data_IF_282792359307
#
_entry.id   IF_282792359307
#
_cell.length_a   1.000
_cell.length_b   1.000
_cell.length_c   1.000
_cell.angle_alpha   90.00
_cell.angle_beta   90.00
_cell.angle_gamma   90.00
#
_symmetry.space_group_name_H-M   'P 1'
#
loop_
_entity.id
_entity.type
_entity.pdbx_description
1 polymer ?
#
# COMPACT_ATOMS: atom_id res chain seq x y z
N UNK A 1 4.81 -19.25 6.29
CA UNK A 1 5.50 -18.28 5.10
C UNK A 1 5.01 -19.08 3.54
N UNK A 2 4.07 -18.14 2.96
CA UNK A 2 3.83 -18.69 1.77
C UNK A 2 5.24 -18.11 0.50
N UNK A 3 5.74 -19.59 -0.09
CA UNK A 3 6.63 -19.57 -1.29
C UNK A 3 6.20 -19.60 -2.62
N UNK A 4 4.57 -19.60 -2.59
CA UNK A 4 4.54 -20.79 -3.68
C UNK A 4 3.08 -19.45 -4.33
N UNK A 5 3.30 -18.89 -5.55
CA UNK A 5 2.68 -17.95 -6.06
C UNK A 5 1.12 -17.79 -6.21
N UNK A 6 1.11 -19.14 -6.24
CA UNK A 6 -0.52 -19.43 -6.27
C UNK A 6 -1.44 -19.55 -5.22
N UNK A 7 -0.59 -20.07 -3.88
CA UNK A 7 -0.94 -20.16 -2.67
C UNK A 7 -1.48 -18.72 -2.48
N UNK A 8 -0.47 -17.86 -2.44
CA UNK A 8 -0.66 -16.25 -2.11
C UNK A 8 -2.14 -15.35 -2.83
N UNK A 9 -1.70 -16.15 -4.19
CA UNK A 9 -3.43 -15.68 -5.16
C UNK A 9 -4.14 -16.71 -4.16
N UNK A 10 -4.57 -17.56 -3.88
CA UNK A 10 -5.58 -18.59 -3.22
C UNK A 10 -6.24 -17.61 -1.83
N UNK A 11 -5.17 -17.76 -0.72
CA UNK A 11 -5.18 -16.77 0.15
C UNK A 11 -5.46 -15.34 -0.04
N UNK A 12 -5.39 -14.46 -0.92
CA UNK A 12 -6.02 -13.49 -1.15
C UNK A 12 -7.63 -13.54 -1.62
N UNK A 13 -7.70 -14.46 -2.80
CA UNK A 13 -8.71 -14.55 -3.24
C UNK A 13 -9.84 -15.30 -2.23
N UNK A 14 -9.70 -16.38 -1.07
CA UNK A 14 -10.32 -16.19 0.48
C UNK A 14 -10.45 -15.25 1.33
N UNK A 15 -10.17 -13.99 0.82
CA UNK A 15 -10.01 -13.07 1.77
C UNK A 15 -9.36 -13.70 3.23
N UNK A 16 -7.86 -14.43 3.51
CA UNK A 16 -7.81 -14.43 4.27
C UNK A 16 -6.91 -13.19 4.92
N UNK A 17 -6.42 -12.65 3.93
CA UNK A 17 -5.38 -11.29 3.70
C UNK A 17 -6.18 -10.54 2.95
N UNK A 18 -6.85 -9.24 2.73
CA UNK A 18 -7.56 -8.40 2.50
C UNK A 18 -7.02 -7.80 1.29
N UNK A 19 -4.94 -7.84 1.26
CA UNK A 19 -4.04 -7.37 0.31
C UNK A 19 -3.00 -7.85 0.76
N UNK A 20 -1.85 -6.83 0.36
CA UNK A 20 -0.24 -7.42 1.20
C UNK A 20 0.19 -6.03 1.80
N UNK A 21 1.59 -6.21 3.08
CA UNK A 21 2.12 -5.17 2.77
C UNK A 21 3.73 -5.10 1.91
N UNK A 22 3.78 -4.70 1.24
CA UNK A 22 5.02 -4.53 0.39
C UNK A 22 6.36 -3.73 1.04
N UNK A 23 6.12 -2.71 2.06
CA UNK A 23 7.34 -2.04 2.98
C UNK A 23 6.83 -1.65 3.96
N UNK A 24 7.37 -1.63 5.48
CA UNK A 24 7.07 -1.63 6.82
C UNK A 24 8.09 -1.11 7.77
N UNK A 25 8.58 0.00 7.85
CA UNK A 25 9.64 0.16 8.48
C UNK A 25 10.22 1.79 8.42
N UNK A 26 11.35 2.35 8.41
CA UNK A 26 11.10 4.04 8.48
C UNK A 26 11.63 4.44 7.03
N UNK A 27 10.74 5.71 7.42
CA UNK A 27 10.12 6.88 5.92
C UNK A 27 11.52 6.90 5.78
N UNK A 28 11.94 6.56 4.16
CA UNK A 28 12.66 7.53 3.68
C UNK A 28 12.99 9.14 3.59
N UNK A 29 12.00 9.60 3.89
CA UNK A 29 11.71 10.85 3.97
C UNK A 29 12.37 11.62 5.14
N UNK A 30 12.35 10.60 6.77
CA UNK A 30 12.10 11.96 8.14
C UNK A 30 12.67 10.25 8.82
N UNK A 31 12.86 9.39 8.43
CA UNK A 31 13.29 7.77 9.44
C UNK A 31 12.00 7.23 10.00
N UNK A 32 10.38 8.18 10.59
CA UNK A 32 9.70 7.41 11.38
C UNK A 32 8.90 6.53 10.82
N UNK A 33 8.14 5.69 11.65
CA UNK A 33 7.67 4.17 10.89
C UNK A 33 6.42 4.86 9.89
N UNK A 34 6.82 3.93 8.86
CA UNK A 34 5.53 3.88 7.91
C UNK A 34 4.92 2.29 7.70
N UNK A 35 4.28 2.15 6.57
CA UNK A 35 3.78 1.11 5.86
C UNK A 35 3.31 1.47 4.47
N UNK A 36 3.59 0.84 3.67
CA UNK A 36 3.21 0.61 2.17
C UNK A 36 2.19 -0.53 2.32
N UNK A 37 1.12 -0.32 1.88
CA UNK A 37 0.38 -1.32 1.77
C UNK A 37 -0.33 -1.90 -0.23
N UNK A 38 -0.35 -2.50 -0.69
CA UNK A 38 -1.28 -2.52 -1.79
C UNK A 38 -2.46 -3.39 -1.44
N UNK A 39 -3.79 -2.58 -2.17
CA UNK A 39 -4.92 -3.55 -2.08
C UNK A 39 -5.49 -3.47 -3.64
N UNK A 40 -6.67 -4.61 -3.83
CA UNK A 40 -7.29 -4.89 -5.40
C UNK A 40 -6.51 -5.17 -5.90
N UNK A 41 -5.81 -6.34 -5.28
CA UNK A 41 -5.17 -7.57 -5.88
C UNK A 41 -5.88 -8.32 -6.83
N UNK A 42 -6.04 -8.27 -7.71
CA UNK A 42 -6.88 -9.23 -8.97
C UNK A 42 -6.50 -10.45 -9.10
N UNK A 43 -6.64 -11.39 -8.27
CA UNK A 43 -6.66 -12.70 -9.02
C UNK A 43 -7.75 -12.69 -10.38
N UNK A 44 -7.10 -13.38 -11.41
CA UNK A 44 -7.67 -13.12 -12.81
C UNK A 44 -9.51 -14.24 -12.77
N UNK A 45 -10.19 -12.63 -13.08
CA UNK A 45 -11.87 -13.17 -12.99
C UNK A 45 -11.88 -13.37 -14.56
N UNK A 46 -12.85 -14.33 -14.85
CA UNK A 46 -12.57 -14.37 -16.20
C UNK A 46 -13.38 -13.30 -16.56
N UNK A 47 -13.58 -12.22 -16.35
CA UNK A 47 -14.13 -10.89 -17.05
C UNK A 47 -13.08 -9.75 -17.18
N UNK A 48 -12.66 -10.36 -18.84
CA UNK A 48 -11.37 -8.85 -18.98
C UNK A 48 -11.64 -7.89 -19.06
N UNK A 49 -12.98 -7.00 -18.34
CA UNK A 49 -13.22 -5.44 -19.14
C UNK A 49 -12.97 -4.64 -17.87
N UNK A 50 -12.86 -5.18 -16.76
CA UNK A 50 -12.24 -4.48 -15.53
C UNK A 50 -11.00 -4.92 -15.10
N UNK A 51 -9.71 -4.87 -15.95
CA UNK A 51 -8.19 -5.39 -14.92
C UNK A 51 -7.97 -4.22 -13.75
N UNK A 52 -8.83 -4.95 -11.95
CA UNK A 52 -8.82 -4.17 -11.05
C UNK A 52 -7.37 -3.55 -10.97
N UNK A 53 -7.19 -1.92 -10.95
CA UNK A 53 -6.45 -1.42 -10.75
C UNK A 53 -5.55 -1.28 -9.07
N UNK A 54 -4.57 -1.96 -8.99
CA UNK A 54 -3.86 -2.22 -7.86
C UNK A 54 -3.53 -0.88 -7.24
N UNK A 55 -4.39 -0.67 -6.00
CA UNK A 55 -3.95 0.31 -5.06
C UNK A 55 -3.18 0.75 -3.94
N UNK A 56 -2.82 1.40 -3.88
CA UNK A 56 -1.25 1.65 -3.14
C UNK A 56 -1.52 2.63 -2.18
N UNK A 57 -1.19 2.20 -0.37
CA UNK A 57 -1.41 3.21 0.41
C UNK A 57 -0.35 3.32 1.52
N UNK A 58 0.27 4.43 1.62
CA UNK A 58 1.56 4.75 2.44
C UNK A 58 0.70 5.60 3.81
N UNK A 59 1.19 4.81 5.00
CA UNK A 59 0.66 5.06 6.03
C UNK A 59 1.42 5.35 6.92
N UNK A 60 1.22 6.05 7.99
CA UNK A 60 2.29 6.20 9.68
C UNK A 60 1.36 5.04 9.84
N UNK A 61 2.68 4.03 10.85
CA UNK A 61 2.48 2.65 11.09
C UNK A 61 1.93 2.80 12.37
N UNK A 62 2.37 3.88 13.39
CA UNK A 62 2.51 4.22 14.95
C UNK A 62 0.87 5.23 14.99
N UNK A 63 0.40 5.58 13.98
CA UNK A 63 -0.81 6.84 14.54
C UNK A 63 -1.67 6.90 13.69
N UNK A 64 -2.75 6.89 14.35
CA UNK A 64 -4.13 7.14 13.57
C UNK A 64 -4.22 8.04 11.96
N UNK A 65 -4.54 7.78 11.34
CA UNK A 65 -4.57 8.37 9.55
C UNK A 65 -4.94 9.97 10.12
N UNK A 66 -6.23 10.15 10.62
CA UNK A 66 -6.85 11.46 10.87
C UNK A 66 -6.11 12.44 12.05
N UNK A 67 -6.05 11.48 13.18
CA UNK A 67 -4.58 12.36 13.78
C UNK A 67 -3.39 12.59 13.14
N UNK A 68 -2.60 11.67 12.63
CA UNK A 68 -1.42 12.62 11.79
C UNK A 68 -1.62 13.24 10.73
N UNK A 69 -2.82 13.59 10.29
CA UNK A 69 -3.29 14.79 9.34
C UNK A 69 -3.44 16.06 10.47
N UNK A 70 -4.11 15.78 11.72
CA UNK A 70 -4.19 17.11 12.46
C UNK A 70 -3.19 17.63 13.28
N UNK A 71 -2.30 16.89 13.66
CA UNK A 71 -0.81 17.23 14.19
C UNK A 71 0.27 17.61 13.29
N UNK A 72 0.08 17.18 11.55
CA UNK A 72 1.20 17.39 11.28
C UNK A 72 2.48 16.25 11.06
N UNK A 73 2.07 15.36 11.80
CA UNK A 73 2.88 13.82 11.78
C UNK A 73 2.74 12.88 10.43
N UNK A 74 1.90 13.56 9.24
CA UNK A 74 1.69 12.63 7.99
C UNK A 74 2.56 13.24 7.17
N UNK A 75 3.87 13.93 7.41
CA UNK A 75 4.68 14.88 6.46
C UNK A 75 5.87 13.25 6.55
N UNK A 76 5.89 12.44 7.43
CA UNK A 76 6.87 11.29 7.14
C UNK A 76 6.34 10.53 5.84
N UNK A 77 5.25 11.24 5.57
CA UNK A 77 4.69 9.94 4.02
C UNK A 77 4.31 10.64 3.12
N UNK A 78 4.11 12.27 3.15
CA UNK A 78 3.80 13.35 2.50
C UNK A 78 4.77 14.43 2.38
N UNK A 79 5.97 14.29 3.17
CA UNK A 79 6.87 15.29 3.48
C UNK A 79 5.89 16.75 3.23
N UNK A 80 6.88 17.62 2.69
CA UNK A 80 6.32 19.13 2.40
C UNK A 80 5.17 18.97 1.52
N UNK A 81 4.49 17.98 1.53
CA UNK A 81 3.21 18.58 0.21
C UNK A 81 1.85 19.73 0.39
N UNK A 82 1.60 20.97 0.00
CA UNK A 82 1.10 21.97 0.51
C UNK A 82 -0.33 21.51 0.75
N UNK A 83 -0.51 20.00 0.21
CA UNK A 83 -2.24 19.75 0.55
C UNK A 83 -2.42 19.36 2.08
N UNK A 84 -1.43 19.02 2.69
CA UNK A 84 -1.42 18.61 4.07
C UNK A 84 -2.34 19.60 4.84
N UNK A 85 -3.74 19.08 5.36
CA UNK A 85 -4.33 20.10 6.49
C UNK A 85 -3.78 20.56 7.49
N UNK A 86 -2.64 20.37 8.15
CA UNK A 86 -1.95 20.80 9.38
C UNK A 86 -1.15 22.21 8.51
N UNK A 87 -1.13 22.21 7.09
CA UNK A 87 -0.88 23.36 6.66
C UNK A 87 -1.68 23.83 5.92
N UNK A 88 -3.20 24.34 6.68
CA UNK A 88 -4.12 24.81 6.03
C UNK A 88 -4.51 24.02 4.60
N UNK A 89 -4.17 23.38 4.17
CA UNK A 89 -4.16 22.66 2.70
C UNK A 89 -5.62 21.86 2.94
N UNK A 90 -6.00 21.24 1.44
CA UNK A 90 -7.11 20.42 1.32
C UNK A 90 -6.60 18.96 0.64
N UNK A 91 -6.07 18.27 1.25
CA UNK A 91 -6.31 16.90 0.41
C UNK A 91 -6.84 16.14 0.01
N UNK A 92 -7.57 16.13 -1.27
CA UNK A 92 -8.25 15.55 -1.94
C UNK A 92 -8.80 13.93 -1.80
N UNK A 93 -7.93 13.43 -1.20
CA UNK A 93 -8.25 12.08 -0.40
C UNK A 93 -9.31 12.19 0.70
N UNK A 94 -10.17 11.22 0.62
CA UNK A 94 -11.46 11.32 1.83
C UNK A 94 -11.11 10.07 2.91
N UNK A 95 -9.42 10.91 3.30
CA UNK A 95 -8.67 10.15 4.60
C UNK A 95 -9.56 9.68 5.58
N UNK A 96 -10.61 10.21 5.93
CA UNK A 96 -11.94 9.45 6.85
C UNK A 96 -12.53 8.46 6.53
N UNK A 97 -12.92 8.12 5.41
CA UNK A 97 -12.89 6.63 4.82
C UNK A 97 -12.27 6.36 4.56
N UNK A 98 -11.63 6.16 3.13
CA UNK A 98 -10.94 5.21 2.68
C UNK A 98 -9.55 4.77 3.55
N UNK A 99 -8.48 5.91 3.42
CA UNK A 99 -7.35 5.30 4.28
C UNK A 99 -7.78 5.04 5.77
N UNK A 100 -9.05 5.70 6.49
CA UNK A 100 -9.02 4.82 7.95
C UNK A 100 -9.50 3.81 8.01
N UNK A 101 -10.29 3.31 6.77
CA UNK A 101 -10.56 1.34 6.55
C UNK A 101 -9.39 0.86 6.26
N UNK A 102 -8.74 1.20 5.67
CA UNK A 102 -7.16 0.56 5.48
C UNK A 102 -6.26 0.43 6.26
N UNK A 103 -6.07 1.75 7.37
CA UNK A 103 -5.50 1.36 8.73
C UNK A 103 -6.24 1.20 9.92
N UNK A 104 -7.67 0.86 9.81
CA UNK A 104 -8.23 -0.13 10.52
C UNK A 104 -8.06 -1.57 10.39
N UNK A 105 -7.35 -1.97 9.18
CA UNK A 105 -7.20 -3.26 8.71
C UNK A 105 -6.31 -3.68 8.86
N UNK A 106 -5.14 -2.94 9.17
CA UNK A 106 -3.42 -3.05 9.16
C UNK A 106 -3.55 -3.42 10.83
N UNK A 107 -3.99 -2.09 11.76
CA UNK A 107 -4.07 -2.82 13.40
C UNK A 107 -4.44 -4.43 13.54
N UNK A 108 -6.06 -4.79 12.63
CA UNK A 108 -6.36 -6.13 12.87
C UNK A 108 -5.69 -6.69 11.70
N UNK A 109 -4.44 -6.64 11.91
CA UNK A 109 -3.11 -7.93 10.97
C UNK A 109 -3.73 -8.20 9.74
N UNK A 110 -4.88 -7.69 8.71
CA UNK A 110 -5.44 -8.11 7.96
C UNK A 110 -5.16 -8.30 6.26
N UNK A 111 -3.11 -7.70 6.25
CA UNK A 111 -2.49 -7.67 5.34
C UNK A 111 -1.47 -8.89 5.55
N UNK A 112 -0.99 -9.47 4.65
CA UNK A 112 0.02 -9.88 4.51
C UNK A 112 1.72 -9.94 4.43
N UNK A 113 2.36 -9.85 5.55
CA UNK A 113 3.70 -9.17 5.90
C UNK A 113 4.79 -10.11 4.80
N UNK A 114 5.63 -9.33 4.18
CA UNK A 114 6.49 -9.60 3.72
C UNK A 114 7.99 -10.73 4.54
N UNK A 115 8.48 -11.50 3.97
CA UNK A 115 9.38 -12.40 5.22
C UNK A 115 9.11 -13.05 6.19
N UNK A 116 7.46 -12.75 6.22
CA UNK A 116 6.89 -13.42 7.74
C UNK A 116 5.67 -14.66 6.68
N UNK A 117 4.19 -13.70 5.94
CA UNK A 117 3.25 -14.15 5.70
C UNK A 117 3.59 -14.47 4.37
N UNK A 118 4.79 -13.88 3.73
CA UNK A 118 5.20 -14.93 2.09
C UNK A 118 5.98 -14.13 1.69
N UNK A 119 6.93 -14.49 0.44
CA UNK A 119 7.70 -14.27 0.47
C UNK A 119 7.84 -13.12 -0.93
N UNK A 120 8.93 -12.03 -0.08
CA UNK A 120 9.06 -10.85 -1.75
C UNK A 120 9.15 -11.39 -2.87
N UNK A 121 10.25 -11.91 -3.32
CA UNK A 121 10.32 -12.65 -4.64
C UNK A 121 8.90 -13.16 -5.71
N UNK A 122 7.57 -13.13 -4.66
CA UNK A 122 6.78 -13.08 -5.17
C UNK A 122 6.00 -11.73 -5.68
N UNK A 123 6.37 -10.87 -5.71
CA UNK A 123 5.59 -9.55 -6.01
C UNK A 123 5.67 -9.30 -7.80
N UNK A 124 7.11 -9.88 -8.30
CA UNK A 124 7.20 -9.30 -9.74
C UNK A 124 5.50 -10.00 -10.45
N UNK A 125 5.71 -10.97 -9.92
CA UNK A 125 4.86 -12.14 -10.77
C UNK A 125 3.43 -12.42 -10.28
N UNK A 126 3.28 -12.21 -8.98
CA UNK A 126 2.12 -11.38 -8.42
C UNK A 126 1.21 -9.94 -9.09
N UNK A 127 1.78 -8.85 -9.27
CA UNK A 127 1.30 -8.33 -10.05
C UNK A 127 1.80 -8.08 -11.88
N UNK A 128 1.95 -8.95 -11.85
CA UNK A 128 2.17 -8.95 -13.66
C UNK A 128 1.17 -8.69 -14.38
N UNK A 129 1.33 -7.74 -15.70
CA UNK A 129 0.07 -7.80 -16.19
C UNK A 129 -1.26 -6.66 -15.86
N UNK A 130 -0.72 -6.17 -14.40
CA UNK A 130 -1.75 -5.37 -13.71
C UNK A 130 -1.50 -3.97 -13.97
N UNK A 131 -2.40 -3.22 -13.45
CA UNK A 131 -2.38 -1.56 -13.70
C UNK A 131 -2.06 -1.09 -12.33
N UNK A 132 -1.18 -0.45 -11.57
CA UNK A 132 -0.44 -0.17 -10.53
C UNK A 132 -0.72 0.98 -10.28
N UNK A 133 -1.03 1.92 -9.50
CA UNK A 133 -1.48 3.67 -8.65
C UNK A 133 -0.63 3.12 -7.53
N UNK A 134 0.50 4.04 -7.56
CA UNK A 134 1.47 4.44 -7.13
C UNK A 134 0.90 5.78 -6.36
N UNK A 135 0.72 5.55 -4.82
CA UNK A 135 0.46 7.01 -4.04
C UNK A 135 -1.16 7.30 -4.11
N UNK A 136 -2.06 6.06 -4.06
CA UNK A 136 -3.33 6.06 -3.88
C UNK A 136 -3.74 7.27 -2.57
N UNK A 137 -2.62 6.80 -1.50
CA UNK A 137 -2.18 8.08 -0.41
C UNK A 137 -1.12 7.83 -0.15
N UNK A 138 -0.29 8.85 0.63
CA UNK A 138 1.20 9.20 0.26
C UNK A 138 1.65 9.16 -0.69
N UNK A 139 2.69 9.76 -0.47
CA UNK A 139 4.24 9.95 -1.65
C UNK A 139 5.03 8.59 -1.50
N UNK A 140 5.39 8.04 -2.77
CA UNK A 140 6.28 6.80 -3.01
C UNK A 140 7.20 7.39 -2.67
N UNK A 141 8.00 8.45 -2.86
CA UNK A 141 9.11 8.61 -2.36
C UNK A 141 9.49 8.70 -0.68
N UNK A 142 8.65 8.21 -0.02
CA UNK A 142 8.72 7.88 1.19
C UNK A 142 8.98 6.32 1.52
N UNK A 143 9.01 5.46 0.36
CA UNK A 143 9.20 4.29 0.27
C UNK A 143 10.62 4.02 -0.18
N UNK A 144 11.11 2.89 0.18
CA UNK A 144 12.69 2.49 -0.87
C UNK A 144 12.42 2.06 -1.83
N UNK A 145 13.05 2.56 -3.02
CA UNK A 145 12.48 2.77 -4.27
C UNK A 145 12.27 0.95 -4.74
N UNK A 146 13.57 -0.12 -4.36
CA UNK A 146 13.62 -1.15 -4.22
C UNK A 146 12.21 -2.07 -4.25
N UNK A 147 11.40 -1.34 -3.30
CA UNK A 147 10.08 -1.90 -2.74
C UNK A 147 9.34 -1.62 -4.29
N UNK A 148 8.93 -0.31 -4.95
CA UNK A 148 8.66 -0.46 -5.77
C UNK A 148 8.88 -0.78 -7.13
N UNK A 149 10.16 -1.23 -7.39
CA UNK A 149 10.97 -0.97 -8.28
C UNK A 149 10.95 -3.31 -8.36
N UNK A 150 10.29 -4.12 -7.65
CA UNK A 150 10.30 -5.16 -7.12
C UNK A 150 8.52 -5.47 -7.40
N UNK A 151 7.95 -4.66 -6.61
CA UNK A 151 6.25 -4.63 -7.19
C UNK A 151 5.80 -4.27 -8.21
N UNK A 152 6.36 -3.62 -9.41
CA UNK A 152 6.03 -2.98 -10.51
C UNK A 152 6.90 -3.43 -11.86
N UNK A 153 7.79 -4.11 -11.59
CA UNK A 153 8.96 -4.74 -12.13
C UNK A 153 7.65 -5.53 -13.46
N UNK A 154 7.00 -6.74 -13.31
CA UNK A 154 5.82 -6.91 -14.45
C UNK A 154 4.47 -6.11 -14.82
N UNK A 155 4.39 -4.74 -13.82
CA UNK A 155 3.20 -4.28 -14.00
C UNK A 155 2.77 -3.70 -15.30
N UNK A 156 1.59 -4.13 -16.08
CA UNK A 156 1.45 -3.23 -16.90
C UNK A 156 1.46 -2.04 -17.65
N UNK A 157 0.81 -1.02 -16.44
CA UNK A 157 0.68 0.53 -16.37
C UNK A 157 1.08 0.32 -14.87
N UNK A 158 1.83 1.93 -14.79
CA UNK A 158 2.11 2.37 -13.40
C UNK A 158 1.27 3.70 -13.56
N UNK A 159 0.68 4.45 -12.56
CA UNK A 159 0.27 5.63 -12.45
C UNK A 159 0.47 6.73 -11.28
#
# INVERSE_FOLDING_TARGET
>A
MIQELNALRLALKRNQFTGIILYEGPSAIDGAPIVAIANRIGVASANAKTGAMVQTFIIRADVNPIAALKDGRDASICGDCPQRPFKSGKCYVDVAKSVYSVYGAYERKRYARPGVDYDPALLPALFEGSAFRLGTYGDPAAVPFQIWRAATLKAKKIT
#
